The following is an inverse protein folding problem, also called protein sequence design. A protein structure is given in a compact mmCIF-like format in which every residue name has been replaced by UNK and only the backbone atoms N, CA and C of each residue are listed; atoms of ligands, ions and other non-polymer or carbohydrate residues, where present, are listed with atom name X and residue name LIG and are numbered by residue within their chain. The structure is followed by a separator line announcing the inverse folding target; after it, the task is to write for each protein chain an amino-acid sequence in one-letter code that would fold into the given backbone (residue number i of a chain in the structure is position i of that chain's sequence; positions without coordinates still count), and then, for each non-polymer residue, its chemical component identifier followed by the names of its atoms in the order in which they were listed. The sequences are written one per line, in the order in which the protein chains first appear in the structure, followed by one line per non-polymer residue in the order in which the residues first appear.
data_IF_840089181082
#
_entry.id   IF_840089181082
#
_cell.length_a   1.000
_cell.length_b   1.000
_cell.length_c   1.000
_cell.angle_alpha   90.00
_cell.angle_beta   90.00
_cell.angle_gamma   90.00
#
_symmetry.space_group_name_H-M   'P 1'
#
loop_
_entity.id
_entity.type
_entity.pdbx_description
1 polymer ?
#
# COMPACT_ATOMS: atom_id res chain seq x y z
N UNK A 1 45.00 -18.99 10.78
CA UNK A 1 44.12 -19.73 9.56
C UNK A 1 43.53 -20.41 10.67
N UNK A 2 41.97 -19.94 10.54
CA UNK A 2 40.62 -19.87 11.17
C UNK A 2 39.74 -20.45 10.43
N UNK A 3 39.47 -21.34 10.18
CA UNK A 3 38.27 -22.04 8.89
C UNK A 3 36.91 -21.12 10.00
N UNK A 4 36.24 -20.61 9.41
CA UNK A 4 34.62 -20.22 10.07
C UNK A 4 33.98 -21.01 9.14
N UNK A 5 33.04 -21.79 9.86
CA UNK A 5 32.30 -22.69 9.36
C UNK A 5 30.99 -22.30 9.41
N UNK A 6 30.78 -21.88 8.24
CA UNK A 6 29.19 -20.86 8.07
C UNK A 6 28.06 -22.11 8.41
N UNK A 7 27.61 -22.06 9.24
CA UNK A 7 26.73 -23.16 9.11
C UNK A 7 25.39 -22.05 8.58
N UNK A 8 25.11 -23.01 7.45
CA UNK A 8 24.05 -22.71 6.50
C UNK A 8 22.40 -23.62 7.68
N UNK A 9 22.18 -23.01 8.49
CA UNK A 9 20.73 -23.16 9.01
C UNK A 9 19.63 -23.62 7.95
N UNK A 10 19.63 -24.82 7.83
CA UNK A 10 18.20 -24.61 6.54
C UNK A 10 17.04 -24.40 7.11
N UNK A 11 16.59 -23.28 6.47
CA UNK A 11 15.57 -22.37 7.19
C UNK A 11 14.33 -23.70 6.68
N UNK A 12 14.05 -24.36 7.12
CA UNK A 12 12.54 -25.40 7.58
C UNK A 12 11.72 -24.31 6.89
N UNK A 13 11.27 -25.02 5.75
CA UNK A 13 10.12 -24.31 4.67
C UNK A 13 9.00 -24.13 5.90
N UNK A 14 8.50 -22.54 5.93
CA UNK A 14 7.34 -21.66 6.71
C UNK A 14 6.10 -23.09 6.41
N UNK A 15 5.54 -23.67 7.44
CA UNK A 15 4.22 -24.93 7.09
C UNK A 15 3.09 -24.25 6.41
N UNK A 16 3.02 -24.79 5.43
CA UNK A 16 1.50 -25.14 4.97
C UNK A 16 0.09 -24.27 4.67
N UNK A 17 0.47 -22.25 4.42
CA UNK A 17 -0.81 -21.95 4.54
C UNK A 17 -1.40 -21.86 3.54
N UNK A 18 -0.88 -22.10 2.15
CA UNK A 18 -1.45 -22.18 1.15
C UNK A 18 -2.66 -23.15 1.04
N UNK A 19 -2.18 -24.61 1.58
CA UNK A 19 -3.34 -25.90 2.48
C UNK A 19 -4.45 -24.97 2.79
N UNK A 20 -4.34 -24.64 3.92
CA UNK A 20 -5.44 -24.07 4.74
C UNK A 20 -5.92 -23.28 3.63
N UNK A 21 -5.49 -22.13 3.39
CA UNK A 21 -6.28 -21.13 2.37
C UNK A 21 -7.20 -22.10 1.49
N UNK A 22 -6.39 -22.83 0.48
CA UNK A 22 -7.55 -23.90 -0.51
C UNK A 22 -8.59 -24.58 0.54
N UNK A 23 -8.58 -24.92 1.67
CA UNK A 23 -9.37 -25.57 2.34
C UNK A 23 -10.25 -24.09 2.70
N UNK A 24 -10.17 -23.54 2.72
CA UNK A 24 -11.45 -22.15 2.94
C UNK A 24 -12.52 -22.22 1.93
N UNK A 25 -12.03 -22.73 0.79
CA UNK A 25 -12.64 -22.37 -0.61
C UNK A 25 -14.19 -22.78 -0.40
N UNK A 26 -14.74 -23.75 0.12
CA UNK A 26 -16.11 -24.73 0.19
C UNK A 26 -16.70 -23.84 1.15
N UNK A 27 -15.89 -23.76 2.84
CA UNK A 27 -16.79 -23.27 3.38
C UNK A 27 -17.47 -21.93 3.59
N UNK A 28 -16.44 -20.85 2.46
CA UNK A 28 -16.25 -19.82 2.10
C UNK A 28 -18.36 -19.98 1.30
N UNK A 29 -17.31 -20.71 0.56
CA UNK A 29 -18.90 -21.07 -0.60
C UNK A 29 -20.75 -21.20 0.29
N UNK A 30 -20.30 -21.54 1.35
CA UNK A 30 -21.18 -21.99 2.44
C UNK A 30 -22.22 -20.99 3.01
N UNK A 31 -21.40 -20.00 3.81
CA UNK A 31 -21.16 -18.82 4.23
C UNK A 31 -22.46 -18.13 3.38
N UNK A 32 -24.11 -18.53 3.62
CA UNK A 32 -24.84 -17.54 2.40
C UNK A 32 -25.20 -15.98 3.44
N UNK A 33 -24.51 -16.07 4.53
CA UNK A 33 -24.95 -14.53 5.37
C UNK A 33 -23.54 -13.75 5.37
N UNK A 34 -22.90 -14.39 4.38
CA UNK A 34 -21.43 -13.56 4.86
C UNK A 34 -21.39 -11.96 4.44
N UNK A 35 -21.38 -10.83 4.91
CA UNK A 35 -21.36 -9.88 4.52
C UNK A 35 -20.49 -8.98 4.27
N UNK A 36 -18.81 -9.49 4.79
CA UNK A 36 -17.39 -9.08 4.34
C UNK A 36 -16.43 -9.95 4.44
N UNK A 37 -16.05 -9.72 3.61
CA UNK A 37 -14.52 -10.82 3.73
C UNK A 37 -13.12 -9.84 3.45
N UNK A 38 -12.75 -10.12 4.28
CA UNK A 38 -11.12 -9.70 4.64
C UNK A 38 -9.86 -10.59 4.40
N UNK A 39 -9.17 -10.10 3.14
CA UNK A 39 -7.73 -11.12 3.24
C UNK A 39 -6.55 -10.24 3.67
N UNK A 40 -5.67 -10.68 4.45
CA UNK A 40 -4.75 -9.43 5.24
C UNK A 40 -3.86 -10.32 5.55
N UNK A 41 -2.50 -10.09 4.19
CA UNK A 41 -1.10 -10.79 5.09
C UNK A 41 -0.28 -9.92 5.63
N UNK A 42 -0.84 -10.18 7.53
CA UNK A 42 0.24 -9.59 8.57
C UNK A 42 2.13 -9.68 8.27
N UNK A 43 2.53 -10.51 7.59
CA UNK A 43 3.57 -10.83 7.40
C UNK A 43 4.15 -11.40 6.10
N UNK A 44 5.45 -11.00 5.11
CA UNK A 44 5.74 -11.35 4.04
C UNK A 44 6.12 -12.39 3.67
N UNK A 45 6.45 -13.38 4.99
CA UNK A 45 6.89 -15.08 4.86
C UNK A 45 6.32 -15.49 3.81
N UNK A 46 4.71 -15.21 3.62
CA UNK A 46 3.71 -16.39 2.94
C UNK A 46 3.81 -16.29 1.88
N UNK A 47 3.41 -16.89 0.34
CA UNK A 47 3.23 -16.60 -0.79
C UNK A 47 2.04 -17.49 -0.82
N UNK A 48 1.23 -16.46 -1.21
CA UNK A 48 -0.28 -17.40 -1.64
C UNK A 48 -0.56 -17.70 -3.21
N UNK A 49 -0.56 -18.90 -3.61
CA UNK A 49 -1.11 -19.30 -5.10
C UNK A 49 -2.23 -17.95 -5.50
N UNK A 50 -1.60 -17.69 -6.66
CA UNK A 50 -2.88 -16.92 -7.42
C UNK A 50 -4.31 -18.02 -7.73
N UNK A 51 -3.92 -19.01 -7.98
CA UNK A 51 -5.11 -20.10 -8.26
C UNK A 51 -6.10 -20.24 -7.36
N UNK A 52 -5.21 -20.18 -6.03
CA UNK A 52 -6.11 -20.33 -4.80
C UNK A 52 -7.09 -18.82 -4.15
N UNK A 53 -6.12 -17.39 -4.33
CA UNK A 53 -6.48 -16.62 -4.47
C UNK A 53 -8.36 -16.31 -5.31
N UNK A 54 -7.85 -17.12 -6.59
CA UNK A 54 -9.23 -16.99 -7.71
C UNK A 54 -10.19 -17.86 -6.68
N UNK A 55 -9.84 -18.95 -6.89
CA UNK A 55 -10.40 -19.93 -5.80
C UNK A 55 -11.34 -18.92 -4.70
N UNK A 56 -10.99 -18.25 -3.99
CA UNK A 56 -11.38 -17.70 -3.06
C UNK A 56 -12.59 -16.82 -2.98
N UNK A 57 -12.15 -16.04 -3.56
CA UNK A 57 -12.85 -15.03 -4.81
C UNK A 57 -13.99 -15.57 -5.49
N UNK A 58 -13.89 -16.45 -6.00
CA UNK A 58 -15.12 -16.79 -6.96
C UNK A 58 -15.93 -18.02 -6.06
N UNK A 59 -15.37 -18.35 -4.72
CA UNK A 59 -16.40 -18.71 -3.61
C UNK A 59 -17.11 -17.63 -3.13
N UNK A 60 -16.85 -16.75 -3.04
CA UNK A 60 -17.65 -15.73 -1.57
C UNK A 60 -18.99 -15.45 -2.49
N UNK A 61 -19.92 -15.85 -1.82
CA UNK A 61 -21.47 -16.01 -1.66
C UNK A 61 -21.78 -14.03 -2.55
N UNK A 62 -23.45 -14.64 -2.85
CA UNK A 62 -24.09 -13.35 -3.51
C UNK A 62 -24.15 -12.04 -2.15
N UNK A 63 -24.71 -12.36 -1.27
CA UNK A 63 -24.21 -11.68 -0.13
C UNK A 63 -22.97 -10.24 0.84
N UNK A 64 -22.14 -10.85 0.28
CA UNK A 64 -20.99 -10.69 0.29
C UNK A 64 -20.73 -8.95 -0.17
N UNK A 65 -20.40 -8.08 0.18
CA UNK A 65 -20.32 -6.85 -0.29
C UNK A 65 -19.47 -5.94 -0.11
N UNK A 66 -18.48 -6.61 0.55
CA UNK A 66 -17.61 -6.13 1.42
C UNK A 66 -16.34 -6.85 0.89
N UNK A 67 -15.08 -6.26 0.55
CA UNK A 67 -14.03 -6.59 -0.08
C UNK A 67 -12.73 -6.37 0.47
N UNK A 68 -12.05 -6.71 1.21
CA UNK A 68 -10.33 -6.36 1.26
C UNK A 68 -9.75 -7.47 0.96
N UNK A 69 -8.70 -7.16 -0.12
CA UNK A 69 -7.74 -7.98 -0.62
C UNK A 69 -6.25 -7.13 -0.29
N UNK A 70 -5.70 -7.56 0.39
CA UNK A 70 -3.79 -7.14 0.77
C UNK A 70 -3.12 -8.47 0.75
N UNK A 71 -2.62 -8.92 -0.30
CA UNK A 71 -1.65 -9.27 -0.43
C UNK A 71 -0.30 -9.22 -0.20
N UNK A 72 -0.09 -7.91 0.02
CA UNK A 72 1.54 -6.78 -0.11
C UNK A 72 2.14 -7.39 -1.58
N UNK A 73 1.98 -7.49 -2.42
CA UNK A 73 2.79 -8.51 -3.21
C UNK A 73 2.94 -9.76 -3.61
N UNK A 74 2.58 -10.34 -2.30
CA UNK A 74 3.39 -11.79 -2.48
C UNK A 74 2.11 -13.13 -2.68
N UNK A 75 1.40 -12.41 -4.35
CA UNK A 75 0.89 -13.36 -4.84
C UNK A 75 2.00 -14.79 -5.70
N UNK A 76 2.09 -15.46 -5.99
CA UNK A 76 2.73 -16.47 -6.75
C UNK A 76 2.64 -16.35 -7.94
N UNK A 77 2.89 -15.83 -8.87
CA UNK A 77 2.83 -16.70 -10.48
C UNK A 77 3.41 -17.67 -10.85
N UNK A 78 2.58 -18.59 -11.09
CA UNK A 78 4.22 -19.70 -12.16
C UNK A 78 4.25 -19.22 -13.48
N UNK A 79 4.71 -19.63 -14.39
CA UNK A 79 5.48 -18.96 -15.43
C UNK A 79 4.31 -19.18 -16.57
N UNK A 80 3.41 -20.39 -16.68
CA UNK A 80 2.68 -20.88 -17.36
C UNK A 80 0.75 -20.24 -17.02
N UNK A 81 0.91 -19.43 -15.89
CA UNK A 81 -0.22 -19.59 -15.47
C UNK A 81 -0.90 -18.14 -16.00
N UNK A 82 -1.85 -18.15 -16.67
CA UNK A 82 -2.82 -16.88 -17.32
C UNK A 82 -3.66 -16.25 -16.51
N UNK A 83 -4.26 -17.15 -16.12
CA UNK A 83 -4.97 -16.51 -14.88
C UNK A 83 -4.86 -15.45 -14.11
N UNK A 84 -5.99 -14.14 -14.14
CA UNK A 84 -5.26 -13.39 -13.20
C UNK A 84 -6.48 -12.84 -12.34
N UNK A 85 -5.76 -12.48 -11.05
CA UNK A 85 -6.97 -11.88 -9.90
C UNK A 85 -7.64 -10.94 -10.19
N UNK A 86 -7.24 -10.23 -10.89
CA UNK A 86 -7.93 -8.76 -11.21
C UNK A 86 -9.44 -9.62 -12.52
N UNK A 87 -9.25 -11.03 -12.49
CA UNK A 87 -10.43 -11.35 -13.60
C UNK A 87 -11.72 -11.74 -12.55
N UNK A 88 -11.09 -12.39 -11.48
CA UNK A 88 -11.86 -13.02 -10.67
C UNK A 88 -12.98 -11.58 -10.02
N UNK A 89 -11.53 -10.68 -9.70
CA UNK A 89 -12.64 -9.23 -8.56
C UNK A 89 -13.20 -8.49 -9.77
N UNK A 90 -13.34 -8.36 -10.89
CA UNK A 90 -14.00 -7.99 -11.86
C UNK A 90 -15.16 -8.42 -12.16
N UNK A 91 -15.68 -10.24 -11.90
CA UNK A 91 -16.67 -10.95 -11.76
C UNK A 91 -17.46 -10.16 -10.79
N UNK A 92 -16.79 -9.89 -9.08
CA UNK A 92 -17.54 -9.25 -7.67
C UNK A 92 -17.55 -7.96 -8.32
N UNK A 93 -17.49 -7.09 -8.89
CA UNK A 93 -17.16 -6.05 -9.12
C UNK A 93 -19.18 -5.18 -8.89
N UNK A 94 -19.62 -5.71 -9.56
CA UNK A 94 -21.19 -5.26 -9.98
C UNK A 94 -22.08 -5.36 -8.66
N UNK A 95 -21.61 -6.31 -7.98
CA UNK A 95 -22.25 -6.45 -6.00
C UNK A 95 -21.69 -5.61 -4.79
N UNK A 96 -20.41 -4.55 -5.03
CA UNK A 96 -19.37 -4.83 -4.13
C UNK A 96 -19.91 -3.08 -3.86
N UNK A 97 -19.79 -2.93 -2.36
CA UNK A 97 -20.03 -1.77 -1.67
C UNK A 97 -18.78 -0.91 -1.41
N UNK A 98 -17.93 -1.69 -0.57
CA UNK A 98 -16.60 -1.43 -0.27
C UNK A 98 -15.94 -2.74 -1.04
N UNK A 99 -14.45 -1.57 -2.05
CA UNK A 99 -13.51 -2.65 -2.08
C UNK A 99 -12.51 -1.67 -2.06
N UNK A 100 -11.43 -2.59 -0.75
CA UNK A 100 -10.33 -2.19 -0.70
C UNK A 100 -8.96 -2.84 -1.31
N UNK A 101 -8.14 -2.59 -2.33
CA UNK A 101 -6.91 -3.37 -2.81
C UNK A 101 -5.73 -2.55 -2.90
N UNK A 102 -5.29 -3.32 -2.01
CA UNK A 102 -3.43 -2.80 -1.87
C UNK A 102 -3.04 -3.41 -2.61
N UNK A 103 -2.36 -2.79 -3.68
CA UNK A 103 -1.57 -3.19 -4.47
C UNK A 103 -0.10 -2.82 -4.11
N UNK A 104 0.92 -3.66 -3.10
CA UNK A 104 1.98 -3.30 -3.38
C UNK A 104 3.38 -3.71 -4.21
N UNK A 105 3.72 -2.53 -5.15
CA UNK A 105 4.60 -2.99 -5.87
C UNK A 105 5.61 -2.63 -4.95
N UNK A 106 6.24 -3.91 -4.75
CA UNK A 106 7.76 -4.09 -4.21
C UNK A 106 8.81 -4.26 -5.05
N UNK A 107 8.71 -2.29 -5.13
CA UNK A 107 10.06 -1.77 -5.87
C UNK A 107 11.44 -1.75 -4.51
N UNK A 108 11.68 -3.15 -4.94
CA UNK A 108 13.20 -3.20 -3.49
C UNK A 108 14.28 -2.44 -4.45
N UNK A 109 14.44 -1.55 -4.50
CA UNK A 109 15.56 -0.87 -5.32
C UNK A 109 16.65 -1.56 -4.06
N UNK A 110 17.90 -2.30 -5.03
CA UNK A 110 19.61 -2.52 -4.29
C UNK A 110 19.93 -1.17 -4.27
N UNK A 111 19.85 -0.38 -2.71
CA UNK A 111 20.88 0.21 -2.41
C UNK A 111 21.85 0.58 -2.96
N UNK A 112 22.09 1.49 -3.51
CA UNK A 112 23.64 2.14 -4.34
C UNK A 112 24.73 1.87 -3.49
N UNK A 113 24.84 0.56 -3.57
CA UNK A 113 26.61 0.49 -4.25
C UNK A 113 26.95 1.64 -5.13
N UNK A 114 27.66 2.30 -4.92
CA UNK A 114 27.95 3.27 -6.14
C UNK A 114 28.56 2.33 -7.15
N UNK A 115 28.16 2.32 -8.63
CA UNK A 115 28.77 2.42 -9.57
C UNK A 115 27.34 2.82 -10.93
N UNK A 116 27.76 3.82 -11.61
CA UNK A 116 26.62 4.60 -12.24
C UNK A 116 25.77 3.10 -13.36
N UNK A 117 24.38 4.06 -13.42
CA UNK A 117 23.75 3.07 -14.65
C UNK A 117 23.30 4.35 -15.72
N UNK A 118 23.26 3.92 -16.80
CA UNK A 118 22.90 4.72 -17.94
C UNK A 118 20.97 4.42 -18.07
N UNK A 119 20.68 5.56 -18.60
CA UNK A 119 18.97 5.36 -18.63
C UNK A 119 18.79 4.81 -20.06
N UNK A 120 18.25 3.62 -20.16
CA UNK A 120 17.33 3.04 -21.35
C UNK A 120 15.98 3.47 -22.01
N UNK A 121 15.71 4.25 -23.04
CA UNK A 121 15.36 5.14 -23.73
C UNK A 121 13.53 4.79 -23.15
N UNK A 122 12.93 5.19 -23.55
CA UNK A 122 11.11 5.15 -23.32
C UNK A 122 10.77 4.30 -24.59
N UNK A 123 9.94 3.66 -24.84
CA UNK A 123 9.04 3.21 -26.28
C UNK A 123 7.88 3.56 -25.65
N UNK A 124 7.70 4.38 -27.40
CA UNK A 124 6.27 5.33 -27.80
C UNK A 124 4.89 4.32 -27.73
N UNK A 125 3.57 5.18 -27.27
CA UNK A 125 2.69 4.18 -27.66
C UNK A 125 2.36 4.36 -29.10
N UNK A 126 2.29 3.14 -29.57
CA UNK A 126 1.00 2.25 -30.15
C UNK A 126 0.81 0.25 -29.65
N UNK A 127 -0.05 0.44 -29.43
CA UNK A 127 -1.08 -1.05 -29.46
C UNK A 127 -0.24 -1.92 -29.49
N UNK A 128 0.62 -2.84 -28.25
CA UNK A 128 0.97 -4.13 -28.21
C UNK A 128 0.51 -4.68 -26.86
N UNK A 129 -0.15 -5.98 -27.05
CA UNK A 129 0.24 -6.88 -25.71
C UNK A 129 0.95 -7.52 -25.18
N UNK A 130 1.82 -7.58 -24.33
CA UNK A 130 3.35 -7.48 -23.95
C UNK A 130 3.34 -8.77 -23.34
N UNK A 131 3.86 -10.13 -23.08
CA UNK A 131 4.56 -11.12 -22.07
C UNK A 131 5.79 -10.34 -22.40
N UNK A 132 6.56 -10.73 -21.31
CA UNK A 132 8.15 -10.89 -21.39
C UNK A 132 8.95 -11.90 -20.83
N UNK A 133 9.31 -12.74 -21.15
CA UNK A 133 10.63 -13.72 -20.44
C UNK A 133 12.04 -12.83 -20.58
N UNK A 134 12.69 -13.20 -19.57
CA UNK A 134 14.10 -12.97 -19.72
C UNK A 134 14.97 -14.29 -19.17
N UNK A 135 15.89 -14.58 -19.90
CA UNK A 135 16.65 -15.77 -19.79
C UNK A 135 18.32 -15.40 -19.01
N UNK A 136 18.25 -16.76 -18.12
CA UNK A 136 19.75 -16.75 -17.55
C UNK A 136 20.72 -15.91 -17.72
N UNK A 137 21.24 -15.23 -16.97
CA UNK A 137 23.00 -15.09 -17.10
C UNK A 137 23.10 -15.05 -15.89
N UNK A 138 24.32 -15.27 -15.23
CA UNK A 138 25.11 -16.18 -14.23
C UNK A 138 25.21 -15.65 -13.03
N UNK A 139 24.78 -14.27 -12.92
CA UNK A 139 24.82 -13.31 -11.59
C UNK A 139 23.70 -12.49 -11.08
N UNK A 140 23.42 -12.95 -10.47
CA UNK A 140 21.84 -12.38 -9.35
C UNK A 140 20.85 -12.25 -9.93
N UNK A 141 19.49 -12.16 -9.22
CA UNK A 141 18.15 -11.94 -10.26
C UNK A 141 17.97 -10.76 -10.04
N UNK A 142 18.10 -10.24 -11.48
CA UNK A 142 17.76 -8.80 -12.01
C UNK A 142 16.22 -8.96 -11.93
N UNK A 143 15.71 -8.37 -10.99
CA UNK A 143 14.09 -7.93 -10.39
C UNK A 143 13.64 -6.93 -12.26
N UNK A 144 13.37 -7.14 -12.78
CA UNK A 144 12.92 -6.01 -13.53
C UNK A 144 11.51 -5.91 -12.98
N UNK A 145 11.63 -5.05 -12.87
CA UNK A 145 9.95 -3.85 -12.05
C UNK A 145 9.11 -4.12 -12.76
N UNK A 146 7.84 -4.46 -13.02
CA UNK A 146 7.03 -4.05 -13.70
C UNK A 146 6.11 -2.84 -13.00
N UNK A 147 6.17 -1.71 -13.63
CA UNK A 147 4.99 -0.87 -13.13
C UNK A 147 3.25 -1.50 -13.36
N UNK A 148 3.51 -1.70 -11.86
CA UNK A 148 1.70 -2.17 -11.91
C UNK A 148 1.04 -1.05 -12.25
N UNK A 149 0.70 -0.70 -13.39
CA UNK A 149 0.35 0.50 -13.80
C UNK A 149 -1.25 0.25 -13.10
N UNK A 150 -1.73 1.19 -12.68
CA UNK A 150 -3.25 1.32 -12.04
C UNK A 150 -4.22 1.35 -13.76
N UNK A 151 -3.90 1.14 -14.75
CA UNK A 151 -4.33 1.12 -16.05
C UNK A 151 -5.56 0.13 -15.98
N UNK A 152 -4.71 -0.99 -16.02
CA UNK A 152 -5.86 -2.52 -16.33
C UNK A 152 -6.93 -1.96 -15.63
N UNK A 153 -6.82 -1.38 -14.10
CA UNK A 153 -8.24 -1.35 -12.67
C UNK A 153 -8.91 -0.09 -13.06
N UNK A 154 -8.15 0.89 -13.70
CA UNK A 154 -8.55 1.95 -13.61
C UNK A 154 -9.40 2.15 -15.10
N UNK A 155 -9.01 1.08 -16.28
CA UNK A 155 -9.89 0.87 -17.43
C UNK A 155 -11.10 0.38 -17.57
N UNK A 156 -11.20 -0.50 -16.53
CA UNK A 156 -12.11 -1.69 -15.73
C UNK A 156 -13.31 -0.86 -14.86
N UNK A 157 -12.64 0.48 -14.37
CA UNK A 157 -13.40 0.72 -13.46
C UNK A 157 -13.99 1.70 -14.39
N UNK A 158 -13.39 2.22 -14.98
CA UNK A 158 -14.21 3.02 -16.69
C UNK A 158 -15.09 2.55 -17.70
N UNK A 159 -14.78 1.18 -17.70
CA UNK A 159 -16.15 0.13 -18.35
C UNK A 159 -17.29 0.13 -17.84
N UNK A 160 -17.08 0.10 -16.29
CA UNK A 160 -18.34 -0.40 -15.26
C UNK A 160 -19.04 0.74 -14.69
N UNK A 161 -18.58 2.24 -14.86
CA UNK A 161 -19.17 3.81 -14.11
C UNK A 161 -20.76 3.64 -13.19
N UNK A 162 -21.48 3.05 -14.33
CA UNK A 162 -22.70 3.13 -13.79
C UNK A 162 -23.00 2.06 -12.88
N UNK A 163 -22.67 0.93 -13.20
CA UNK A 163 -22.55 0.04 -11.83
C UNK A 163 -22.05 0.10 -10.07
N UNK A 164 -21.21 0.88 -10.51
CA UNK A 164 -20.12 1.64 -9.17
C UNK A 164 -20.23 2.84 -9.34
N UNK A 165 -21.86 3.57 -9.20
CA UNK A 165 -21.71 5.03 -9.13
C UNK A 165 -21.31 5.39 -7.25
N UNK A 166 -22.22 3.85 -6.29
CA UNK A 166 -22.45 4.28 -5.19
C UNK A 166 -21.07 3.39 -4.40
N UNK A 167 -19.85 2.59 -5.38
CA UNK A 167 -18.87 1.85 -4.81
C UNK A 167 -17.53 2.52 -4.54
N UNK A 168 -17.14 1.83 -3.70
CA UNK A 168 -15.83 3.02 -3.06
C UNK A 168 -14.94 1.86 -3.77
N UNK A 169 -13.58 2.09 -4.39
CA UNK A 169 -12.94 1.29 -5.36
C UNK A 169 -11.40 2.23 -4.79
N UNK A 170 -10.74 1.89 -3.88
CA UNK A 170 -9.23 2.62 -3.97
C UNK A 170 -8.47 1.59 -4.31
N UNK A 171 -7.16 1.87 -4.57
CA UNK A 171 -5.88 1.29 -4.76
C UNK A 171 -4.96 2.36 -4.32
N UNK A 172 -4.19 1.51 -3.44
CA UNK A 172 -3.31 2.25 -2.18
C UNK A 172 -1.25 1.77 -3.70
N UNK A 173 -0.32 2.70 -3.10
CA UNK A 173 0.66 2.15 -4.27
C UNK A 173 1.78 2.95 -3.19
N UNK A 174 2.58 2.74 -2.80
CA UNK A 174 4.00 2.93 -2.10
C UNK A 174 5.17 3.35 -2.99
N UNK A 175 5.40 4.16 -3.22
CA UNK A 175 6.63 5.43 -3.82
C UNK A 175 8.03 5.56 -2.86
N UNK A 176 8.82 5.48 -3.49
CA UNK A 176 10.10 5.68 -3.27
C UNK A 176 10.86 7.03 -3.90
N UNK A 177 10.95 8.14 -3.01
CA UNK A 177 11.53 9.19 -4.12
C UNK A 177 12.91 8.60 -4.45
N UNK A 178 13.33 9.20 -6.02
CA UNK A 178 14.29 9.27 -6.64
C UNK A 178 15.29 10.00 -6.34
N UNK A 179 15.15 10.81 -5.34
CA UNK A 179 16.09 11.61 -5.10
C UNK A 179 16.38 11.43 -3.01
N UNK A 180 17.53 11.05 -2.14
CA UNK A 180 17.53 10.35 -1.34
C UNK A 180 17.29 12.02 -0.44
N UNK A 181 17.79 13.19 -0.83
CA UNK A 181 17.50 14.32 -0.45
C UNK A 181 16.48 15.19 -0.64
N UNK A 182 15.83 15.22 -1.79
CA UNK A 182 14.37 15.89 -1.97
C UNK A 182 13.21 14.73 -1.91
N UNK A 183 13.15 13.94 -2.61
CA UNK A 183 12.05 12.75 -2.84
C UNK A 183 11.72 12.36 -1.14
N UNK A 184 10.23 12.60 -0.51
CA UNK A 184 10.14 11.72 0.27
C UNK A 184 9.19 10.39 0.05
N UNK A 185 9.47 9.17 0.84
CA UNK A 185 8.32 8.02 1.21
C UNK A 185 7.26 8.71 0.84
N UNK A 186 6.24 8.16 -0.05
CA UNK A 186 5.15 8.51 -0.88
C UNK A 186 4.20 7.57 -0.58
N UNK A 187 2.83 7.68 0.09
CA UNK A 187 1.68 6.76 0.06
C UNK A 187 1.03 7.56 -0.90
N UNK A 188 0.47 6.79 -1.87
CA UNK A 188 -0.93 7.26 -2.84
C UNK A 188 -1.94 5.91 -2.61
N UNK A 189 -3.19 7.14 -1.84
CA UNK A 189 -4.35 6.62 -2.39
C UNK A 189 -5.27 7.27 -3.31
N UNK A 190 -6.03 6.02 -4.70
CA UNK A 190 -6.41 6.27 -5.68
C UNK A 190 -8.00 6.29 -5.69
N UNK A 191 -9.09 7.10 -5.45
CA UNK A 191 -10.33 6.75 -5.81
C UNK A 191 -10.29 6.49 -7.26
N UNK A 192 -10.27 5.26 -7.29
CA UNK A 192 -10.83 4.83 -9.00
C UNK A 192 -12.50 5.23 -9.62
N UNK A 193 -12.83 5.38 -8.77
CA UNK A 193 -14.39 5.93 -9.07
C UNK A 193 -14.51 7.61 -8.96
N UNK A 194 -14.03 8.05 -8.05
CA UNK A 194 -13.85 9.61 -7.76
C UNK A 194 -12.79 10.18 -9.02
N UNK A 195 -12.15 9.38 -9.79
CA UNK A 195 -10.81 10.04 -10.24
C UNK A 195 -10.02 10.88 -9.61
N UNK A 196 -9.34 10.78 -8.00
CA UNK A 196 -9.03 11.40 -7.71
C UNK A 196 -7.82 10.68 -6.79
N UNK A 197 -6.66 11.18 -6.70
CA UNK A 197 -5.43 10.55 -5.46
C UNK A 197 -5.12 11.66 -4.52
N UNK A 198 -4.74 10.60 -3.52
CA UNK A 198 -4.18 11.45 -2.67
C UNK A 198 -2.77 11.32 -2.51
N UNK A 199 -1.99 11.63 -2.26
CA UNK A 199 -0.62 11.82 -2.18
C UNK A 199 0.10 12.19 -0.81
N UNK A 200 0.76 11.53 -0.41
CA UNK A 200 1.15 11.80 1.30
C UNK A 200 2.55 11.77 1.83
N UNK A 201 2.95 12.41 1.92
CA UNK A 201 4.96 12.38 2.40
C UNK A 201 4.58 11.32 3.63
N UNK A 202 5.88 10.36 3.68
CA UNK A 202 6.17 9.55 4.89
C UNK A 202 7.58 10.18 4.89
N UNK A 203 7.94 10.33 6.16
CA UNK A 203 9.55 11.02 6.38
C UNK A 203 10.11 9.64 7.78
N UNK A 204 10.80 8.62 7.55
CA UNK A 204 11.32 7.94 8.60
C UNK A 204 12.29 8.92 9.29
N UNK A 205 12.09 8.93 9.89
CA UNK A 205 12.72 9.71 11.14
C UNK A 205 13.74 9.04 12.21
N UNK A 206 13.74 7.45 12.39
CA UNK A 206 14.25 6.79 13.39
C UNK A 206 13.60 5.13 12.54
N UNK A 207 14.58 4.47 13.08
CA UNK A 207 14.52 2.75 12.29
C UNK A 207 13.11 2.42 12.22
N UNK A 208 12.30 2.41 13.53
CA UNK A 208 11.05 2.30 13.19
C UNK A 208 9.39 3.02 13.40
N UNK A 209 9.95 4.53 13.89
CA UNK A 209 9.25 5.75 13.61
C UNK A 209 8.99 6.56 12.34
N UNK A 210 7.21 7.17 12.04
CA UNK A 210 7.42 7.19 10.63
C UNK A 210 6.48 8.60 11.18
N UNK A 211 6.97 9.92 10.44
CA UNK A 211 5.65 11.35 10.38
C UNK A 211 5.44 11.06 9.01
N UNK A 212 3.50 11.09 9.43
CA UNK A 212 2.76 10.84 8.60
C UNK A 212 2.11 12.22 8.49
N UNK A 213 1.89 12.91 7.34
CA UNK A 213 1.47 13.93 6.94
C UNK A 213 0.09 13.85 6.14
N UNK A 214 -1.13 14.54 6.75
CA UNK A 214 -2.25 13.97 5.96
C UNK A 214 -2.56 15.56 5.70
N UNK A 215 -3.88 15.22 4.70
CA UNK A 215 -4.39 16.15 3.98
C UNK A 215 -5.08 17.60 4.24
N UNK A 216 -4.90 17.57 5.88
CA UNK A 216 -5.65 18.69 6.46
C UNK A 216 -4.41 18.89 7.63
N UNK A 217 -2.96 19.34 7.37
CA UNK A 217 -1.90 19.26 7.09
C UNK A 217 -1.58 18.76 8.91
N UNK A 218 -2.28 17.78 9.45
CA UNK A 218 -2.32 17.05 10.53
C UNK A 218 -0.62 16.34 10.49
N UNK A 219 0.13 16.56 11.21
CA UNK A 219 1.19 15.24 11.37
C UNK A 219 0.66 14.09 12.84
N UNK A 220 0.79 12.92 12.08
CA UNK A 220 0.85 11.81 12.77
C UNK A 220 2.18 11.09 13.37
N UNK A 221 2.60 10.46 14.31
CA UNK A 221 3.80 9.77 14.53
C UNK A 221 3.55 8.44 14.61
N UNK A 222 3.71 7.17 13.58
CA UNK A 222 3.69 6.49 13.57
C UNK A 222 4.46 5.31 14.48
N UNK A 223 4.75 4.44 15.23
CA UNK A 223 5.80 3.47 15.63
C UNK A 223 5.85 2.30 14.96
N UNK A 224 5.51 2.04 14.23
CA UNK A 224 5.25 0.44 13.12
C UNK A 224 4.90 1.01 11.54
N UNK A 225 5.54 0.52 10.69
CA UNK A 225 5.24 0.76 9.19
C UNK A 225 3.87 -0.10 8.96
N UNK A 226 3.42 -1.01 9.53
CA UNK A 226 2.44 -1.62 9.62
C UNK A 226 1.00 -0.79 9.44
N UNK A 227 1.22 0.29 10.23
CA UNK A 227 -0.01 1.08 10.83
C UNK A 227 -0.18 2.68 10.16
N UNK A 228 0.83 2.65 9.42
CA UNK A 228 0.96 4.15 8.05
C UNK A 228 0.00 3.87 7.15
N UNK A 229 -0.60 2.40 6.51
CA UNK A 229 -1.60 2.16 5.69
C UNK A 229 -2.97 2.85 5.91
N UNK A 230 -3.29 1.90 7.42
CA UNK A 230 -4.62 2.43 7.57
C UNK A 230 -5.06 3.71 7.48
N UNK A 231 -3.45 4.41 8.26
CA UNK A 231 -4.01 6.18 8.39
C UNK A 231 -3.99 6.87 7.09
N UNK A 232 -3.29 6.53 6.11
CA UNK A 232 -3.50 7.26 4.59
C UNK A 232 -4.92 6.64 3.84
N UNK A 233 -5.19 5.21 3.99
CA UNK A 233 -6.42 4.64 3.86
C UNK A 233 -7.71 5.39 4.48
N UNK A 234 -7.05 6.60 5.30
CA UNK A 234 -8.13 7.48 6.17
C UNK A 234 -9.10 6.53 7.12
N UNK A 235 -8.72 5.33 7.71
CA UNK A 235 -9.56 4.77 8.41
C UNK A 235 -10.84 4.00 7.97
N UNK A 236 -10.87 4.01 6.46
CA UNK A 236 -11.95 3.29 5.58
C UNK A 236 -12.43 1.67 6.13
N UNK A 237 -11.32 0.97 6.60
CA UNK A 237 -10.66 -0.36 7.35
C UNK A 237 -10.74 0.16 8.65
N UNK A 238 -11.06 -0.93 9.69
CA UNK A 238 -10.40 -0.50 10.94
C UNK A 238 -10.31 -2.18 11.73
N UNK A 239 -9.36 -1.95 12.19
CA UNK A 239 -8.97 -3.18 13.40
C UNK A 239 -9.40 -3.40 13.91
N UNK A 240 -10.02 -4.75 14.56
CA UNK A 240 -11.05 -5.07 15.83
C UNK A 240 -10.21 -5.96 16.57
N UNK A 241 -10.56 -6.02 18.22
CA UNK A 241 -10.33 -7.08 18.96
C UNK A 241 -10.65 -7.96 17.95
N UNK A 242 -9.42 -9.37 18.23
CA UNK A 242 -9.51 -10.41 17.91
C UNK A 242 -8.57 -10.40 16.10
N UNK A 243 -8.56 -9.69 15.65
CA UNK A 243 -7.56 -9.26 14.49
C UNK A 243 -8.73 -9.35 12.88
N UNK A 244 -10.11 -8.92 13.15
CA UNK A 244 -10.74 -8.68 11.87
C UNK A 244 -10.38 -7.52 12.05
N UNK A 245 -10.69 -7.52 10.23
CA UNK A 245 -10.95 -5.66 9.56
C UNK A 245 -12.15 -5.80 9.07
N UNK A 246 -12.42 -4.91 9.61
CA UNK A 246 -14.30 -4.26 9.25
C UNK A 246 -14.32 -2.66 8.40
N UNK A 247 -15.26 -2.20 7.43
CA UNK A 247 -15.83 -1.05 6.80
C UNK A 247 -15.61 0.03 8.73
N UNK A 248 -15.17 1.36 8.56
CA UNK A 248 -15.43 1.74 9.47
C UNK A 248 -16.88 2.13 9.95
N UNK A 249 -18.08 2.11 8.64
CA UNK A 249 -18.99 2.84 8.55
C UNK A 249 -20.07 1.52 9.24
N UNK A 250 -19.42 0.45 8.89
CA UNK A 250 -20.36 -0.95 9.87
C UNK A 250 -19.80 -0.72 11.34
N UNK A 251 -18.83 -0.48 11.82
CA UNK A 251 -18.52 0.15 13.26
C UNK A 251 -18.60 1.01 13.33
N UNK A 252 -19.08 1.81 13.06
CA UNK A 252 -20.00 3.35 13.17
C UNK A 252 -21.49 3.26 13.15
N UNK A 253 -22.06 2.47 12.64
CA UNK A 253 -23.14 1.95 12.92
C UNK A 253 -23.61 0.99 13.93
N UNK A 254 -22.69 0.21 14.19
CA UNK A 254 -22.83 -0.54 15.54
C UNK A 254 -22.45 0.39 16.35
N UNK A 255 -21.42 1.36 16.62
CA UNK A 255 -21.19 1.97 18.02
C UNK A 255 -22.83 3.37 18.04
N UNK A 256 -23.55 3.49 17.12
CA UNK A 256 -24.67 4.54 17.39
C UNK A 256 -25.85 3.58 17.35
N UNK A 257 -25.99 2.76 17.47
CA UNK A 257 -27.13 1.53 17.75
C UNK A 257 -27.69 1.10 16.40
N UNK A 258 -27.10 1.13 15.38
CA UNK A 258 -27.87 0.77 14.14
C UNK A 258 -27.75 -0.39 13.82
N UNK A 259 -28.64 -0.98 13.44
CA UNK A 259 -28.39 -2.13 12.65
C UNK A 259 -27.22 -2.51 11.72
N UNK A 260 -25.98 -3.08 12.42
CA UNK A 260 -25.17 -3.96 12.27
C UNK A 260 -24.14 -4.98 12.68
N UNK A 261 -23.46 -5.76 11.69
CA UNK A 261 -22.80 -7.40 11.97
C UNK A 261 -21.76 -7.07 12.74
N UNK A 262 -21.29 -5.96 12.86
CA UNK A 262 -20.22 -5.62 13.76
C UNK A 262 -20.74 -5.48 15.43
N UNK A 263 -21.96 -5.52 15.79
CA UNK A 263 -22.66 -5.35 16.89
C UNK A 263 -21.37 -5.97 17.62
N UNK A 264 -21.10 -5.48 19.23
CA UNK A 264 -20.08 -5.88 19.74
C UNK A 264 -18.86 -6.75 19.87
N UNK A 265 -18.86 -5.94 18.89
CA UNK A 265 -16.78 -5.44 18.18
C UNK A 265 -16.54 -4.31 18.82
N UNK A 266 -14.91 -4.35 19.19
CA UNK A 266 -14.62 -3.50 19.84
C UNK A 266 -13.22 -2.80 18.33
N UNK A 267 -13.22 -1.41 18.22
CA UNK A 267 -12.36 -1.00 17.80
C UNK A 267 -10.44 -1.41 18.47
N UNK A 268 -10.06 -1.90 17.61
CA UNK A 268 -8.62 -1.67 18.02
C UNK A 268 -7.80 -0.84 17.56
N UNK A 269 -7.73 0.83 18.80
CA UNK A 269 -7.00 2.07 17.91
C UNK A 269 -5.50 1.58 17.52
N UNK A 270 -5.34 2.69 16.80
CA UNK A 270 -4.15 2.54 15.98
C UNK A 270 -3.11 2.90 17.13
N UNK A 271 -1.90 2.54 17.84
CA UNK A 271 -0.68 3.46 18.21
C UNK A 271 -0.51 4.42 17.89
N UNK A 272 -0.72 5.65 17.82
CA UNK A 272 -0.42 6.75 17.23
C UNK A 272 -0.14 8.38 18.68
N UNK A 273 0.57 8.83 17.87
CA UNK A 273 0.70 9.95 18.69
C UNK A 273 0.52 11.39 17.52
N UNK A 274 0.34 12.56 17.86
CA UNK A 274 0.47 14.08 17.36
C UNK A 274 1.68 14.00 16.72
N UNK A 275 2.65 14.51 15.79
CA UNK A 275 3.82 15.29 15.58
C UNK A 275 4.09 15.93 17.09
N UNK A 276 3.18 16.92 17.60
CA UNK A 276 3.38 17.68 18.59
C UNK A 276 3.25 16.97 19.79
N UNK A 277 2.31 15.93 20.79
CA UNK A 277 2.65 14.98 21.57
C UNK A 277 4.08 14.13 21.21
N UNK A 278 4.28 14.06 20.13
CA UNK A 278 5.40 13.52 20.35
C UNK A 278 6.96 14.06 20.29
N UNK A 279 7.20 15.52 19.95
CA UNK A 279 8.07 16.58 19.98
C UNK A 279 8.10 16.50 21.76
N UNK A 280 7.12 16.92 22.26
CA UNK A 280 7.25 17.18 23.41
C UNK A 280 7.59 16.58 24.54
N UNK A 281 7.19 14.50 24.05
CA UNK A 281 7.79 13.78 24.68
C UNK A 281 9.22 13.36 24.69
N UNK A 282 9.75 13.42 23.37
CA UNK A 282 11.30 13.49 22.70
C UNK A 282 11.92 14.99 21.78
N UNK A 283 12.52 15.99 23.22
CA UNK A 283 12.70 16.94 22.70
C UNK A 283 14.38 16.83 22.34
N UNK A 284 14.81 15.93 22.44
CA UNK A 284 16.08 15.62 21.85
C UNK A 284 16.39 14.73 20.49
N UNK A 285 15.35 13.89 19.90
CA UNK A 285 14.71 13.47 18.73
C UNK A 285 14.22 13.84 17.75
N UNK A 286 13.17 15.30 18.32
CA UNK A 286 12.65 16.23 17.57
C UNK A 286 13.94 16.41 16.44
N UNK A 287 14.63 16.77 16.18
CA UNK A 287 15.67 17.73 15.31
C UNK A 287 16.36 17.17 14.65
N UNK A 288 15.74 15.54 14.05
CA UNK A 288 16.75 14.68 13.50
C UNK A 288 16.72 15.15 12.20
N UNK A 289 16.36 15.48 11.43
CA UNK A 289 16.52 16.06 9.82
C UNK A 289 15.33 16.63 9.14
N UNK A 290 14.05 16.24 9.62
CA UNK A 290 12.87 16.64 8.18
C UNK A 290 12.57 17.84 8.73
N UNK A 291 12.16 17.53 10.27
CA UNK A 291 12.25 19.22 11.52
C UNK A 291 13.02 20.05 11.82
N UNK A 292 14.16 19.67 10.97
CA UNK A 292 15.28 20.86 11.03
C UNK A 292 15.46 21.57 10.43
N UNK A 293 15.44 20.91 8.97
CA UNK A 293 14.99 22.02 8.15
C UNK A 293 13.90 22.86 7.92
N UNK A 294 13.24 22.31 8.53
CA UNK A 294 11.79 23.04 8.44
C UNK A 294 11.42 24.20 10.07
N UNK A 295 12.15 23.70 10.73
CA UNK A 295 12.65 24.67 11.91
C UNK A 295 13.79 25.75 11.38
N UNK A 296 14.61 25.86 10.66
CA UNK A 296 15.69 26.70 9.97
C UNK A 296 14.87 27.66 8.97
N UNK A 297 13.80 26.77 8.38
CA UNK A 297 13.36 27.83 7.07
C UNK A 297 11.98 28.60 8.34
N UNK A 298 11.11 27.82 9.20
CA UNK A 298 10.45 28.32 9.62
C UNK A 298 8.95 27.87 9.45
N UNK A 299 8.80 26.89 8.11
CA UNK A 299 7.52 26.31 7.93
C UNK A 299 7.58 24.77 7.28
N UNK A 300 6.64 24.36 7.34
CA UNK A 300 6.83 22.90 6.89
C UNK A 300 7.43 22.92 4.59
N UNK A 301 7.79 21.43 4.66
CA UNK A 301 8.50 21.60 3.44
C UNK A 301 7.78 20.27 2.59
N UNK A 302 7.10 19.44 2.59
CA UNK A 302 6.84 18.51 2.60
C UNK A 302 4.81 18.57 2.95
N UNK A 303 3.64 18.33 2.03
CA UNK A 303 3.01 18.54 1.86
C UNK A 303 1.92 17.38 1.52
N UNK A 304 1.02 16.81 1.78
CA UNK A 304 0.23 16.01 1.01
C UNK A 304 -0.27 16.75 -0.26
N UNK A 305 -0.75 16.56 -0.78
CA UNK A 305 -1.30 16.42 -2.85
C UNK A 305 -2.14 16.29 -3.27
N UNK A 306 -3.18 16.98 -3.38
CA UNK A 306 -4.55 16.04 -4.00
C UNK A 306 -4.23 16.19 -5.81
N UNK A 307 -4.64 14.80 -6.32
CA UNK A 307 -4.16 14.88 -7.62
C UNK A 307 -5.52 14.76 -8.31
N UNK A 308 -5.83 14.84 -9.42
CA UNK A 308 -6.97 14.99 -10.48
C UNK A 308 -7.16 15.19 -11.51
N UNK A 309 -8.27 15.12 -12.62
CA UNK A 309 -7.86 15.17 -13.85
C UNK A 309 -6.73 13.93 -14.63
N UNK A 310 -6.26 14.30 -15.61
CA UNK A 310 -5.32 12.97 -15.70
C UNK A 310 -4.26 12.66 -14.76
N UNK A 311 -3.89 13.83 -13.83
CA UNK A 311 -2.61 13.51 -12.72
C UNK A 311 -3.16 12.40 -11.69
N UNK A 312 -4.57 11.97 -11.77
CA UNK A 312 -4.99 11.02 -10.61
C UNK A 312 -3.93 9.98 -10.73
N UNK A 313 -4.13 9.33 -11.71
CA UNK A 313 -2.98 7.98 -11.91
C UNK A 313 -1.70 8.33 -11.91
N UNK A 314 -1.36 9.93 -11.77
CA UNK A 314 0.31 9.58 -11.64
C UNK A 314 1.32 9.07 -10.17
N UNK A 315 1.78 8.33 -10.62
CA UNK A 315 3.08 7.93 -9.88
C UNK A 315 4.11 8.43 -9.25
N UNK A 316 3.79 10.08 -9.33
CA UNK A 316 5.09 10.56 -9.25
C UNK A 316 5.26 10.86 -7.44
N UNK A 317 6.26 10.22 -6.73
CA UNK A 317 6.62 10.71 -5.17
C UNK A 317 6.14 12.56 -5.30
N UNK A 318 6.25 12.70 -3.85
CA UNK A 318 6.49 14.25 -3.31
C UNK A 318 7.44 14.54 -3.13
N UNK A 319 7.98 15.67 -3.66
CA UNK A 319 8.99 16.28 -3.55
C UNK A 319 8.79 17.36 -2.64
N UNK A 320 9.78 17.78 -1.63
CA UNK A 320 10.39 19.17 -0.95
C UNK A 320 10.03 20.05 -1.41
N UNK A 321 9.46 21.58 -0.99
CA UNK A 321 8.91 22.23 -1.22
C UNK A 321 10.31 23.58 -1.34
N UNK A 322 10.72 24.11 -1.60
CA UNK A 322 11.97 25.14 -1.10
C UNK A 322 10.96 26.50 -1.48
N UNK A 323 11.41 27.34 -0.14
CA UNK A 323 10.73 28.24 -0.15
C UNK A 323 11.52 29.54 -0.98
N UNK A 324 10.83 30.44 -1.84
CA UNK A 324 11.55 31.94 -2.40
C UNK A 324 12.79 32.21 -1.11
N UNK A 325 14.07 32.35 -1.75
CA UNK A 325 15.46 32.67 -0.96
C UNK A 325 16.23 31.90 -0.02
N UNK A 326 15.51 30.35 -0.62
CA UNK A 326 16.39 29.01 0.26
C UNK A 326 16.58 27.85 -1.09
N UNK A 327 17.65 27.51 -0.53
CA UNK A 327 18.24 26.74 -1.45
C UNK A 327 18.63 25.25 -1.07
N UNK A 328 18.75 24.49 -1.12
CA UNK A 328 19.45 22.77 -0.72
C UNK A 328 20.70 22.42 -1.03
N UNK A 329 21.74 22.40 -0.57
CA UNK A 329 23.18 21.59 -0.20
C UNK A 329 22.96 20.61 0.59
N UNK A 330 23.31 19.56 0.25
CA UNK A 330 23.42 18.71 0.25
C UNK A 330 22.10 17.97 1.22
N UNK A 331 21.89 18.09 3.10
CA UNK A 331 20.66 17.48 3.84
C UNK A 331 20.77 18.83 4.54
N UNK A 332 21.06 20.06 4.18
CA UNK A 332 20.54 21.37 4.59
C UNK A 332 19.97 22.06 3.77
N UNK A 333 19.07 23.15 4.25
CA UNK A 333 18.05 24.24 3.49
C UNK A 333 18.74 25.38 4.07
N UNK A 334 19.99 26.23 3.14
CA UNK A 334 20.19 27.40 3.47
C UNK A 334 19.65 28.76 2.62
N UNK A 335 19.54 29.65 3.46
CA UNK A 335 19.38 30.63 2.56
C UNK A 335 20.65 30.89 1.34
N UNK A 336 19.76 31.71 0.42
CA UNK A 336 20.54 31.60 -0.67
C UNK A 336 21.06 33.06 -1.17
#
# INVERSE_FOLDING_TARGET
MSSHSSSQRALSQPPHVPKLLAQLVPIIASLEALKCFSLYLAESAYCIPRATLIALLNALPASCTNLELDTRGEDHRKKEEEAHVCDAVRGLLPRMHNIYRCLRASAQVPWPSIVGYLPVSRCSVAETRTISLVQNTLYGPTVTYGHLSSMPLTQLVAQQTASLKESRIYAMIRLYGDSPIQGCETQLRTDLVAKTTWAFPIMPFSFDNFIVRLNNDSEIVCFDDSKIEPIYEGLVWKDVVGGARLPSTVLDAAREGRPSFATGCVELKLSTQTGKEWAEKHPRAAPDSSWRNEKVVGKQLWFAEKRTGDDYVSERPIYEINPEGWVRVGDSIIRA
#
